data_IF_257098970750
#
_entry.id   IF_257098970750
#
_cell.length_a   1.000
_cell.length_b   1.000
_cell.length_c   1.000
_cell.angle_alpha   90.00
_cell.angle_beta   90.00
_cell.angle_gamma   90.00
#
_symmetry.space_group_name_H-M   'P 1'
#
loop_
_entity.id
_entity.type
_entity.pdbx_description
1 polymer ?
#
# COMPACT_ATOMS: atom_id res chain seq x y z
N UNK A 1 -38.15 13.15 21.26
CA UNK A 1 -36.45 12.59 21.03
C UNK A 1 -36.47 11.63 20.23
N UNK A 2 -35.98 11.64 19.13
CA UNK A 2 -35.44 10.69 17.99
C UNK A 2 -34.12 9.95 17.92
N UNK A 3 -33.47 8.83 18.25
CA UNK A 3 -32.18 8.26 18.44
C UNK A 3 -32.49 7.61 16.99
N UNK A 4 -31.20 8.50 16.33
CA UNK A 4 -30.76 7.82 15.26
C UNK A 4 -29.71 6.86 15.29
N UNK A 5 -30.28 5.83 14.60
CA UNK A 5 -29.53 4.74 14.96
C UNK A 5 -28.42 4.33 13.66
N UNK A 6 -27.01 4.45 14.49
CA UNK A 6 -25.87 4.39 13.40
C UNK A 6 -25.77 2.83 12.70
N UNK A 7 -26.46 2.24 11.87
CA UNK A 7 -26.18 1.14 11.64
C UNK A 7 -24.58 0.94 11.13
N UNK A 8 -23.78 0.70 12.49
CA UNK A 8 -22.65 0.04 11.92
C UNK A 8 -22.01 -1.17 10.72
N UNK A 9 -22.55 -0.57 9.87
CA UNK A 9 -22.28 -1.27 8.72
C UNK A 9 -20.83 -2.78 9.26
N UNK A 10 -20.28 -3.87 9.19
CA UNK A 10 -19.08 -4.45 9.21
C UNK A 10 -18.55 -4.18 8.22
N UNK A 11 -17.04 -3.78 8.55
CA UNK A 11 -16.06 -3.19 7.90
C UNK A 11 -15.53 -4.54 6.94
N UNK A 12 -15.82 -5.10 6.36
CA UNK A 12 -15.05 -6.49 5.90
C UNK A 12 -13.71 -5.83 5.51
N UNK A 13 -12.83 -6.31 5.79
CA UNK A 13 -11.20 -6.09 5.56
C UNK A 13 -11.11 -6.71 4.40
N UNK A 14 -10.09 -6.27 3.57
CA UNK A 14 -9.59 -7.08 2.75
C UNK A 14 -8.37 -7.83 2.55
N UNK A 15 -8.75 -9.12 2.45
CA UNK A 15 -7.10 -9.33 2.71
C UNK A 15 -6.60 -9.80 1.36
N UNK A 16 -5.35 -9.26 0.77
CA UNK A 16 -4.18 -9.72 -0.09
C UNK A 16 -3.03 -10.66 0.03
N UNK A 17 -2.99 -10.94 -0.96
CA UNK A 17 -1.74 -12.16 -1.00
C UNK A 17 -0.37 -11.91 -1.48
N UNK A 18 0.36 -11.13 -0.92
CA UNK A 18 1.80 -10.59 -1.17
C UNK A 18 2.62 -12.13 -0.95
N UNK A 19 4.19 -11.51 -2.53
CA UNK A 19 4.79 -12.31 -2.51
C UNK A 19 5.31 -13.53 -1.26
N UNK A 20 5.26 -14.39 -1.92
CA UNK A 20 5.72 -15.76 -0.70
C UNK A 20 4.62 -16.34 -0.13
N UNK A 21 3.33 -15.65 -0.76
CA UNK A 21 1.96 -16.04 -0.08
C UNK A 21 1.50 -15.55 1.41
N UNK A 22 2.37 -14.96 1.61
CA UNK A 22 2.19 -13.76 2.89
C UNK A 22 0.61 -13.05 2.68
N UNK A 23 -0.77 -13.45 3.24
CA UNK A 23 -1.73 -12.45 3.49
C UNK A 23 -1.56 -11.50 4.43
N UNK A 24 -1.78 -10.67 3.77
CA UNK A 24 -1.54 -9.18 4.69
C UNK A 24 -3.39 -8.88 4.99
N UNK A 25 -3.83 -8.84 5.90
CA UNK A 25 -4.93 -7.99 6.28
C UNK A 25 -4.85 -6.28 5.89
N UNK A 26 -5.70 -5.60 5.02
CA UNK A 26 -5.66 -4.37 5.01
C UNK A 26 -6.68 -3.39 6.01
N UNK A 27 -7.09 -4.10 6.61
CA UNK A 27 -8.18 -3.11 8.10
C UNK A 27 -7.69 -1.72 8.54
N UNK A 28 -6.11 -1.86 8.65
CA UNK A 28 -5.51 -0.77 8.62
C UNK A 28 -5.13 0.30 8.05
N UNK A 29 -4.78 -0.26 6.48
CA UNK A 29 -4.43 -0.08 5.59
C UNK A 29 -5.35 1.46 4.25
N UNK A 30 -4.27 1.94 4.01
CA UNK A 30 -5.41 3.49 3.59
C UNK A 30 -4.96 3.33 2.05
N UNK A 31 -6.07 2.50 1.27
CA UNK A 31 -5.98 2.02 0.19
C UNK A 31 -6.62 3.20 -1.15
N UNK A 32 -5.88 2.98 -2.33
CA UNK A 32 -5.85 4.36 -3.38
C UNK A 32 -6.07 3.59 -4.79
N UNK A 33 -6.96 3.19 -5.31
CA UNK A 33 -6.54 3.05 -6.56
C UNK A 33 -6.36 4.12 -7.45
N UNK A 34 -5.03 3.68 -8.43
CA UNK A 34 -3.93 4.54 -9.08
C UNK A 34 -4.51 4.38 -10.70
N UNK A 35 -5.19 5.84 -11.21
CA UNK A 35 -5.38 5.52 -12.88
C UNK A 35 -4.55 6.16 -13.30
N UNK A 36 -3.41 7.07 -12.74
CA UNK A 36 -2.50 7.41 -13.32
C UNK A 36 -1.37 7.09 -13.84
N UNK A 37 -0.90 6.17 -13.59
CA UNK A 37 0.32 5.13 -13.59
C UNK A 37 -0.38 3.74 -13.98
N UNK A 38 0.75 3.82 -15.13
CA UNK A 38 0.84 2.01 -16.22
C UNK A 38 1.24 0.90 -15.72
N UNK A 39 2.17 1.65 -14.47
CA UNK A 39 2.58 0.77 -13.35
C UNK A 39 2.20 0.44 -12.23
N UNK A 40 1.64 1.27 -11.34
CA UNK A 40 1.02 1.15 -10.02
C UNK A 40 -0.64 1.16 -10.36
N UNK A 41 -1.45 -0.29 -9.74
CA UNK A 41 -3.07 -0.39 -9.95
C UNK A 41 -2.81 0.32 -8.53
N UNK A 42 -2.80 -0.03 -7.67
CA UNK A 42 -3.31 0.40 -6.45
C UNK A 42 -2.15 0.70 -5.31
N UNK A 43 -2.11 1.56 -4.28
CA UNK A 43 -1.35 2.01 -3.30
C UNK A 43 -1.96 1.67 -2.15
N UNK A 44 -1.80 1.00 -1.19
CA UNK A 44 -2.21 0.63 0.08
C UNK A 44 -1.00 0.99 1.26
N UNK A 45 -1.41 2.15 2.22
CA UNK A 45 -0.44 2.58 3.07
C UNK A 45 -0.75 2.74 4.58
N UNK A 46 -0.45 1.69 5.60
CA UNK A 46 -0.53 2.04 6.74
C UNK A 46 0.80 2.69 7.44
N UNK A 47 0.21 3.90 7.98
CA UNK A 47 1.42 5.08 8.34
C UNK A 47 1.77 4.81 9.55
N UNK A 48 1.19 4.03 10.63
CA UNK A 48 1.72 3.69 12.19
C UNK A 48 2.76 2.90 12.19
N UNK A 49 2.22 1.64 10.97
CA UNK A 49 3.36 0.06 10.68
C UNK A 49 4.47 0.64 9.14
N UNK A 50 4.31 1.43 9.22
CA UNK A 50 5.25 2.18 7.69
C UNK A 50 5.22 0.94 6.58
N UNK A 51 3.71 0.83 6.70
CA UNK A 51 3.94 -0.61 5.55
C UNK A 51 3.23 0.12 4.25
N UNK A 52 3.92 -0.61 3.10
CA UNK A 52 3.46 0.00 1.99
C UNK A 52 3.30 -1.51 1.19
N UNK A 53 2.02 -1.50 0.56
CA UNK A 53 1.73 -2.24 -0.21
C UNK A 53 1.25 -1.58 -1.50
N UNK A 54 1.94 -2.64 -2.40
CA UNK A 54 1.86 -1.88 -4.26
C UNK A 54 1.34 -3.07 -4.87
N UNK A 55 -0.09 -2.59 -5.84
CA UNK A 55 -0.65 -3.85 -6.79
C UNK A 55 0.06 -3.32 -8.20
N UNK A 56 1.32 -4.44 -8.78
CA UNK A 56 1.26 -3.88 -10.32
C UNK A 56 0.81 -5.39 -10.70
N UNK A 57 0.51 -5.25 -12.34
CA UNK A 57 0.05 -6.31 -12.93
C UNK A 57 -0.67 -7.19 -12.24
N UNK A 58 -1.79 -7.20 -11.35
CA UNK A 58 -2.39 -7.78 -10.80
C UNK A 58 -1.59 -8.55 -9.65
N UNK A 59 -0.55 -8.47 -9.17
CA UNK A 59 0.36 -8.45 -7.72
C UNK A 59 0.60 -8.02 -7.05
N UNK A 60 0.22 -8.60 -5.68
CA UNK A 60 0.93 -7.35 -4.32
C UNK A 60 2.26 -7.55 -4.21
N UNK A 61 3.24 -6.76 -4.01
CA UNK A 61 4.07 -6.91 -3.32
C UNK A 61 3.93 -5.50 -2.05
N UNK A 62 4.48 -6.23 -0.59
CA UNK A 62 4.75 -5.07 0.65
C UNK A 62 6.35 -4.95 0.50
N UNK A 63 5.95 -3.74 1.37
CA UNK A 63 7.20 -3.45 1.59
C UNK A 63 7.47 -2.17 3.03
N UNK A 64 8.29 -2.86 3.73
CA UNK A 64 8.34 -2.55 5.19
C UNK A 64 8.84 -1.07 5.78
N UNK A 65 8.87 -0.58 6.41
CA UNK A 65 9.87 0.76 6.28
C UNK A 65 9.86 1.61 5.73
N UNK A 66 8.64 1.82 4.64
CA UNK A 66 8.32 3.01 4.08
C UNK A 66 8.39 4.26 4.79
N UNK A 67 8.95 5.26 4.75
CA UNK A 67 8.44 6.66 5.59
C UNK A 67 7.51 7.28 4.65
N UNK A 68 6.77 7.67 5.44
CA UNK A 68 5.21 8.84 4.92
C UNK A 68 5.84 9.83 3.37
N UNK A 69 7.45 10.62 3.88
CA UNK A 69 7.43 11.47 3.19
C UNK A 69 7.83 10.61 1.62
N UNK A 70 8.44 9.31 1.66
CA UNK A 70 8.44 8.71 0.51
C UNK A 70 7.02 8.23 -0.30
N UNK A 71 6.18 7.93 0.40
CA UNK A 71 4.39 7.53 0.29
C UNK A 71 4.32 8.72 -0.38
N UNK A 72 4.06 9.98 0.19
CA UNK A 72 4.02 10.94 -0.36
C UNK A 72 4.48 11.80 -1.34
N UNK A 73 5.55 11.35 -2.09
CA UNK A 73 6.31 11.30 -2.91
C UNK A 73 5.96 10.89 -4.09
N UNK A 74 6.14 9.57 -3.72
CA UNK A 74 5.11 8.54 -4.53
C UNK A 74 3.52 9.09 -5.29
N UNK A 75 2.83 9.57 -4.58
CA UNK A 75 1.59 9.74 -4.62
C UNK A 75 1.46 10.87 -5.11
N UNK A 76 2.72 11.59 -5.21
CA UNK A 76 2.68 13.40 -5.55
C UNK A 76 3.47 13.01 -7.22
N UNK A 77 4.16 11.96 -7.45
CA UNK A 77 4.96 12.17 -8.52
C UNK A 77 4.23 12.31 -9.81
N UNK A 78 5.29 13.40 -10.88
CA UNK A 78 4.41 12.90 -12.15
C UNK A 78 4.11 11.78 -12.92
N UNK A 79 5.62 10.88 -12.53
CA UNK A 79 5.38 9.45 -13.19
C UNK A 79 5.75 8.66 -12.08
N UNK A 80 4.74 8.42 -11.47
CA UNK A 80 4.49 7.42 -10.52
C UNK A 80 5.56 6.03 -10.49
N UNK A 81 5.33 5.59 -11.58
CA UNK A 81 6.35 4.18 -11.94
C UNK A 81 7.56 4.54 -11.89
N UNK A 82 8.13 5.52 -12.54
CA UNK A 82 10.20 6.00 -12.34
C UNK A 82 9.96 6.46 -10.85
N UNK A 83 9.38 7.34 -10.13
CA UNK A 83 9.61 7.17 -8.66
C UNK A 83 9.34 5.79 -8.04
N UNK A 84 8.58 4.82 -8.08
CA UNK A 84 8.68 3.56 -7.57
C UNK A 84 9.85 2.96 -7.67
N UNK A 85 10.56 2.70 -8.63
CA UNK A 85 11.65 2.17 -9.20
C UNK A 85 12.73 2.80 -8.71
N UNK A 86 12.78 4.28 -8.57
CA UNK A 86 14.15 4.57 -8.30
C UNK A 86 13.93 4.49 -6.78
N UNK A 87 13.11 4.83 -6.29
CA UNK A 87 13.27 5.50 -4.30
C UNK A 87 12.56 4.28 -3.63
N UNK A 88 12.01 3.02 -4.36
CA UNK A 88 11.74 1.82 -3.25
C UNK A 88 11.76 0.43 -3.83
N UNK A 89 11.74 0.44 -5.50
CA UNK A 89 12.11 -1.43 -6.07
C UNK A 89 13.46 -1.28 -5.74
N UNK A 90 14.64 -0.53 -6.33
CA UNK A 90 15.74 -0.33 -6.56
C UNK A 90 16.29 -0.37 -4.70
N UNK A 91 15.49 0.01 -3.51
CA UNK A 91 16.35 -0.01 -2.75
C UNK A 91 15.56 -1.61 -1.82
N UNK A 92 14.45 -1.90 -2.08
CA UNK A 92 14.13 -3.07 -1.63
C UNK A 92 15.10 -4.05 -2.15
N UNK A 93 15.52 -4.20 -3.42
CA UNK A 93 16.65 -4.70 -3.57
C UNK A 93 18.21 -5.05 -2.85
N UNK A 94 18.20 -3.86 -1.93
CA UNK A 94 19.13 -3.64 -1.38
C UNK A 94 18.95 -4.25 0.03
N UNK A 95 17.70 -4.96 0.42
CA UNK A 95 16.92 -4.98 1.63
C UNK A 95 16.69 -4.21 2.48
N UNK A 96 16.67 -3.14 2.20
CA UNK A 96 15.66 -1.86 2.73
C UNK A 96 14.67 -1.47 2.98
N UNK A 97 14.08 -2.27 2.31
CA UNK A 97 12.37 -3.00 2.81
C UNK A 97 11.76 -4.01 2.74
N UNK A 98 12.39 -4.76 3.37
CA UNK A 98 12.29 -6.43 3.36
C UNK A 98 11.66 -6.31 4.61
N UNK A 99 9.93 -6.73 4.70
CA UNK A 99 10.16 -7.30 5.69
C UNK A 99 10.14 -8.22 6.37
N UNK A 100 10.94 -8.14 7.12
CA UNK A 100 11.80 -9.07 8.08
C UNK A 100 10.41 -10.41 8.56
N UNK A 101 11.29 -11.97 8.47
CA UNK A 101 10.33 -12.26 8.93
C UNK A 101 9.83 -12.92 10.41
#
# INVERSE_FOLDING_TARGET
MLLAQLATAPVVSETVETGGHRPVDLATFECRDITRSTVLQRVCYDRAQQDLIVAINGAYDRYCGVDPDTVDGLLGAPSMGQFFNRNIRREAAGSRYDCGA
#
